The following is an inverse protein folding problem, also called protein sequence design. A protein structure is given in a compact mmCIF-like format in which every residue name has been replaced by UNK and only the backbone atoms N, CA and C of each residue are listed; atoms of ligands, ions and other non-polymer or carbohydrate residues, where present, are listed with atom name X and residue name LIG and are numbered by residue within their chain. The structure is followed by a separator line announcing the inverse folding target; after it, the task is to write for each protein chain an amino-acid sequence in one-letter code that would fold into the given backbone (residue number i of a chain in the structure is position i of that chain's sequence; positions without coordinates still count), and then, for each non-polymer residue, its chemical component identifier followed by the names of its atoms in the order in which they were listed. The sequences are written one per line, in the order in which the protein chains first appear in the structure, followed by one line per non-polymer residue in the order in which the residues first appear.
data_IF_440617069644
#
_entry.id   IF_440617069644
#
_cell.length_a   1.000
_cell.length_b   1.000
_cell.length_c   1.000
_cell.angle_alpha   90.00
_cell.angle_beta   90.00
_cell.angle_gamma   90.00
#
_symmetry.space_group_name_H-M   'P 1'
#
loop_
_entity.id
_entity.type
_entity.pdbx_description
1 polymer ?
#
# COMPACT_ATOMS: atom_id res chain seq x y z
N UNK A 1 -6.47 -11.39 27.91
CA UNK A 1 -5.89 -10.11 27.20
C UNK A 1 -5.80 -8.81 26.73
N UNK A 2 -5.95 -7.86 27.10
CA UNK A 2 -6.15 -6.66 26.73
C UNK A 2 -5.98 -6.39 25.05
N UNK A 3 -7.07 -6.19 24.39
CA UNK A 3 -7.03 -6.16 23.07
C UNK A 3 -6.04 -5.06 22.20
N UNK A 4 -5.06 -5.21 21.95
CA UNK A 4 -4.09 -4.24 21.25
C UNK A 4 -4.69 -3.35 20.56
N UNK A 5 -4.10 -2.21 20.49
CA UNK A 5 -4.49 -0.84 20.20
C UNK A 5 -3.53 -0.46 18.85
N UNK A 6 -4.49 -0.70 17.70
CA UNK A 6 -3.93 -0.16 16.44
C UNK A 6 -4.62 1.49 16.10
N UNK A 7 -3.38 2.34 15.36
CA UNK A 7 -3.71 3.49 14.81
C UNK A 7 -2.76 3.24 13.47
N UNK A 8 -3.83 4.66 13.12
CA UNK A 8 -3.11 4.60 11.57
C UNK A 8 -2.93 6.27 11.72
N UNK A 9 -1.70 6.73 10.53
CA UNK A 9 -1.85 8.27 10.55
C UNK A 9 -1.23 8.21 8.97
N UNK A 10 -1.66 9.24 8.31
CA UNK A 10 -1.61 9.81 6.85
C UNK A 10 -2.80 8.66 6.36
N UNK A 11 -4.05 9.23 6.24
CA UNK A 11 -5.12 8.96 5.87
C UNK A 11 -5.28 9.77 4.14
N UNK A 12 -4.35 9.01 3.31
CA UNK A 12 -4.08 9.86 2.08
C UNK A 12 -4.78 8.35 1.29
N UNK A 13 -4.33 8.12 -0.21
CA UNK A 13 -4.79 7.36 -0.83
C UNK A 13 -4.69 5.61 -0.41
N UNK A 14 -3.25 5.67 0.16
CA UNK A 14 -3.08 4.30 1.13
C UNK A 14 -4.13 4.22 2.17
N UNK A 15 -3.49 4.44 3.29
CA UNK A 15 -4.11 4.88 4.38
C UNK A 15 -5.33 4.45 4.49
N UNK A 16 -6.55 5.61 3.31
CA UNK A 16 -7.82 5.71 3.38
C UNK A 16 -8.35 4.02 2.91
N UNK A 17 -7.58 3.63 2.06
CA UNK A 17 -8.13 2.11 1.42
C UNK A 17 -8.06 1.07 2.70
N UNK A 18 -6.80 0.79 3.61
CA UNK A 18 -6.18 0.06 4.56
C UNK A 18 -7.73 0.30 5.47
N UNK A 19 -8.10 1.56 5.47
CA UNK A 19 -8.96 2.23 7.02
C UNK A 19 -10.35 1.63 6.36
N UNK A 20 -10.54 1.49 5.05
CA UNK A 20 -11.74 0.91 4.64
C UNK A 20 -11.91 -0.37 4.03
N UNK A 21 -10.88 -1.43 3.79
CA UNK A 21 -10.82 -2.45 4.13
C UNK A 21 -10.91 -3.20 5.96
N UNK A 22 -10.49 -2.61 6.77
CA UNK A 22 -10.88 -3.13 7.98
C UNK A 22 -11.97 -2.19 8.00
N UNK A 23 -12.91 -1.40 7.78
CA UNK A 23 -14.19 -1.41 8.10
C UNK A 23 -15.42 -2.01 7.64
N UNK A 24 -14.82 -3.70 7.42
CA UNK A 24 -15.92 -4.33 7.07
C UNK A 24 -15.77 -5.77 8.19
N UNK A 25 -16.65 -5.29 9.56
CA UNK A 25 -16.47 -6.43 10.41
C UNK A 25 -15.59 -6.60 11.09
N UNK A 26 -13.91 -5.98 10.87
CA UNK A 26 -12.32 -6.45 11.02
C UNK A 26 -12.00 -5.24 12.16
N UNK A 27 -10.69 -5.53 12.80
CA UNK A 27 -10.55 -4.74 13.77
C UNK A 27 -10.77 -3.04 13.87
N UNK A 28 -11.57 -2.66 14.82
CA UNK A 28 -11.67 -1.29 14.90
C UNK A 28 -10.40 -0.77 15.07
N UNK A 29 -9.43 0.37 14.37
CA UNK A 29 -8.30 1.28 14.78
C UNK A 29 -8.59 2.90 14.84
N UNK A 30 -7.92 3.65 15.68
CA UNK A 30 -7.54 4.77 15.46
C UNK A 30 -7.31 5.31 14.30
N UNK A 31 -7.14 6.33 13.81
CA UNK A 31 -7.24 7.20 13.29
C UNK A 31 -6.68 9.09 13.77
N UNK A 32 -5.24 9.55 13.03
CA UNK A 32 -5.24 10.72 13.28
C UNK A 32 -5.00 10.91 12.04
N UNK A 33 -5.61 13.09 11.75
CA UNK A 33 -5.80 13.63 10.64
C UNK A 33 -5.30 14.53 11.20
N UNK A 34 -4.81 15.47 10.82
CA UNK A 34 -4.03 16.85 11.40
C UNK A 34 -5.23 18.24 11.49
N UNK A 35 -6.11 18.02 10.21
CA UNK A 35 -7.26 18.55 9.87
C UNK A 35 -8.47 17.71 10.38
N UNK A 36 -8.94 18.95 12.07
CA UNK A 36 -10.49 18.14 12.62
C UNK A 36 -11.58 17.89 11.39
N UNK A 37 -12.10 18.50 10.67
CA UNK A 37 -13.10 18.59 9.77
C UNK A 37 -13.00 17.54 9.15
N UNK A 38 -11.30 17.39 8.28
CA UNK A 38 -11.30 15.80 7.44
C UNK A 38 -11.34 15.12 8.32
N UNK A 39 -10.30 15.20 9.23
CA UNK A 39 -11.04 14.09 10.42
C UNK A 39 -12.67 13.83 10.48
N UNK A 40 -13.63 14.29 10.79
CA UNK A 40 -14.46 14.35 11.19
C UNK A 40 -14.91 13.75 9.91
N UNK A 41 -15.03 14.03 8.70
CA UNK A 41 -15.54 13.45 7.29
C UNK A 41 -15.05 11.89 7.72
N UNK A 42 -13.86 11.65 7.40
CA UNK A 42 -13.33 10.58 7.85
C UNK A 42 -13.84 9.13 8.30
N UNK A 43 -14.69 10.22 9.80
CA UNK A 43 -14.92 9.05 10.72
C UNK A 43 -16.66 8.79 10.47
N UNK A 44 -17.54 9.89 9.75
CA UNK A 44 -18.73 9.64 9.15
C UNK A 44 -18.48 8.63 7.98
N UNK A 45 -17.47 8.95 7.52
CA UNK A 45 -17.28 7.34 5.99
C UNK A 45 -16.68 6.34 6.86
N UNK A 46 -16.15 6.28 8.16
CA UNK A 46 -15.58 4.60 8.05
C UNK A 46 -16.42 4.58 10.07
N UNK A 47 -17.13 4.04 9.54
CA UNK A 47 -18.27 3.79 10.79
C UNK A 47 -17.31 2.91 12.02
N UNK A 48 -17.43 2.78 13.28
CA UNK A 48 -16.59 2.32 13.78
C UNK A 48 -14.70 2.37 14.07
N UNK A 49 -14.38 3.36 13.46
CA UNK A 49 -12.92 3.57 13.82
C UNK A 49 -13.15 5.02 14.13
N UNK A 50 -11.70 5.52 14.71
CA UNK A 50 -12.16 6.68 16.29
C UNK A 50 -11.12 7.42 15.67
N UNK A 51 -11.52 8.59 15.49
CA UNK A 51 -10.13 9.86 15.35
C UNK A 51 -9.84 10.07 16.50
N UNK A 52 -8.14 10.10 16.06
CA UNK A 52 -7.40 10.14 17.45
C UNK A 52 -6.76 11.57 17.36
N UNK A 53 -6.39 12.60 18.50
CA UNK A 53 -5.59 13.41 18.84
C UNK A 53 -4.04 13.03 18.76
N UNK A 54 -3.35 14.22 18.80
CA UNK A 54 -1.61 13.79 18.57
C UNK A 54 -1.56 13.14 20.16
N UNK A 55 -2.01 13.81 21.33
CA UNK A 55 -1.62 13.39 22.42
C UNK A 55 -1.90 11.99 22.74
N UNK A 56 -2.80 11.35 22.05
CA UNK A 56 -3.61 10.26 22.23
C UNK A 56 -2.45 8.91 21.69
N UNK A 57 -1.06 9.69 20.53
CA UNK A 57 -1.09 8.15 19.70
C UNK A 57 0.18 7.62 20.62
N UNK A 58 0.81 8.17 21.62
CA UNK A 58 1.79 7.55 22.29
C UNK A 58 0.66 6.30 23.22
N UNK A 59 -0.35 6.28 23.26
CA UNK A 59 -1.01 4.98 23.70
C UNK A 59 -1.18 3.88 23.27
N UNK A 60 -0.65 3.47 21.89
CA UNK A 60 -1.11 2.88 21.34
C UNK A 60 0.15 1.65 21.15
N UNK A 61 -0.28 0.44 20.76
CA UNK A 61 0.75 -0.68 20.70
C UNK A 61 1.56 -0.52 19.14
N UNK A 62 0.65 -0.15 18.08
CA UNK A 62 1.11 -0.05 16.68
C UNK A 62 0.39 1.19 15.94
N UNK A 63 1.66 1.99 15.42
CA UNK A 63 0.95 2.69 14.76
C UNK A 63 1.24 2.90 13.37
N UNK A 64 0.46 2.75 12.34
CA UNK A 64 0.88 2.80 10.89
C UNK A 64 0.92 3.90 10.17
N UNK A 65 2.34 4.17 10.07
CA UNK A 65 2.49 5.24 8.70
C UNK A 65 2.52 5.23 7.63
N UNK A 66 1.52 5.68 6.94
CA UNK A 66 1.00 5.75 5.89
C UNK A 66 1.18 6.97 5.59
N UNK A 67 2.49 7.44 5.41
CA UNK A 67 2.98 8.79 4.91
C UNK A 67 3.21 9.05 3.72
N UNK A 68 4.05 10.09 3.30
CA UNK A 68 4.74 10.03 2.57
C UNK A 68 6.22 10.25 2.62
N UNK A 69 6.89 9.81 1.70
CA UNK A 69 8.76 9.37 2.55
C UNK A 69 9.17 10.56 2.99
N UNK A 70 8.88 11.96 2.17
CA UNK A 70 9.44 13.13 2.95
C UNK A 70 8.69 13.81 4.16
N UNK A 71 7.64 13.11 4.56
CA UNK A 71 6.77 13.27 5.55
C UNK A 71 6.81 12.62 6.87
N UNK A 72 7.39 11.41 7.09
CA UNK A 72 7.58 10.58 7.69
C UNK A 72 8.75 10.99 8.61
N UNK A 73 9.82 11.36 8.68
CA UNK A 73 10.57 11.04 9.34
C UNK A 73 10.29 12.89 10.26
N UNK A 74 9.73 14.07 9.09
CA UNK A 74 9.35 15.39 9.92
C UNK A 74 8.77 14.60 11.30
N UNK A 75 7.33 14.11 10.66
CA UNK A 75 6.41 13.38 11.97
C UNK A 75 6.51 13.27 13.35
N UNK A 76 7.85 12.38 12.65
CA UNK A 76 8.09 11.31 14.21
C UNK A 76 9.00 12.53 14.77
N UNK A 77 9.62 13.00 14.10
CA UNK A 77 10.76 14.09 15.05
C UNK A 77 9.26 15.21 15.97
N UNK A 78 8.50 15.44 15.30
CA UNK A 78 7.60 16.61 15.67
C UNK A 78 6.63 15.94 16.98
N UNK A 79 6.76 14.81 16.93
CA UNK A 79 5.93 13.91 17.94
C UNK A 79 6.68 13.85 19.23
N UNK A 80 8.40 13.41 18.85
CA UNK A 80 9.07 13.28 20.01
C UNK A 80 9.05 14.95 20.84
N UNK A 81 9.74 16.04 19.60
CA UNK A 81 9.25 17.56 19.88
C UNK A 81 8.25 18.28 20.81
N UNK A 82 7.54 17.25 20.78
CA UNK A 82 6.22 17.46 21.63
C UNK A 82 6.27 17.12 22.77
N UNK A 83 7.04 16.01 23.35
CA UNK A 83 6.93 15.37 24.42
C UNK A 83 6.45 13.98 24.50
N UNK A 84 6.15 13.41 23.37
CA UNK A 84 5.30 12.04 23.21
C UNK A 84 6.22 10.90 23.56
N UNK A 85 6.10 9.94 24.27
CA UNK A 85 6.55 9.27 24.61
C UNK A 85 6.91 7.68 23.22
N UNK A 86 7.17 7.62 22.49
CA UNK A 86 7.21 6.19 21.72
C UNK A 86 7.76 5.38 21.71
N UNK A 87 8.32 5.24 22.96
CA UNK A 87 9.47 3.94 23.32
C UNK A 87 8.12 2.50 23.37
N UNK A 88 7.28 2.65 23.90
CA UNK A 88 6.55 1.21 23.67
C UNK A 88 5.50 1.15 22.47
N UNK A 89 5.42 2.22 21.71
CA UNK A 89 4.78 2.44 20.17
C UNK A 89 5.24 1.39 19.42
N UNK A 90 5.31 0.53 18.62
CA UNK A 90 5.54 -0.16 17.03
C UNK A 90 5.08 1.21 15.93
N UNK A 91 5.97 1.56 15.47
CA UNK A 91 6.17 2.37 14.51
C UNK A 91 6.12 1.63 13.08
N UNK A 92 4.74 1.31 12.25
CA UNK A 92 4.61 0.53 10.96
C UNK A 92 5.34 1.70 9.62
N UNK A 93 6.37 0.95 9.23
CA UNK A 93 6.84 1.89 7.95
C UNK A 93 6.10 1.79 6.99
N UNK A 94 5.60 2.23 6.28
CA UNK A 94 5.01 1.99 4.67
C UNK A 94 5.17 2.77 3.28
N UNK A 95 6.32 3.60 4.08
CA UNK A 95 7.23 4.46 3.01
C UNK A 95 8.05 3.35 2.18
N UNK A 96 7.58 3.42 0.58
CA UNK A 96 8.53 2.50 0.12
C UNK A 96 9.51 2.68 0.09
N UNK A 97 10.08 4.14 -0.25
CA UNK A 97 11.48 4.27 -0.79
C UNK A 97 12.29 4.62 0.74
N UNK A 98 11.85 4.45 1.88
CA UNK A 98 12.32 4.92 3.04
C UNK A 98 12.60 3.69 4.43
N UNK A 99 13.89 3.06 3.92
CA UNK A 99 14.68 2.14 4.70
C UNK A 99 14.35 2.18 5.95
N UNK A 100 13.28 0.89 6.24
CA UNK A 100 13.34 0.41 8.00
C UNK A 100 14.23 0.67 8.96
N UNK A 101 15.16 -0.01 8.60
CA UNK A 101 16.85 -0.07 9.03
C UNK A 101 17.52 1.38 9.14
N UNK A 102 17.09 2.46 8.49
CA UNK A 102 17.63 3.93 8.87
C UNK A 102 17.32 3.68 9.44
N UNK A 103 15.49 4.04 9.63
CA UNK A 103 14.84 4.40 10.67
C UNK A 103 15.26 4.18 11.88
N UNK A 104 15.45 3.03 12.23
CA UNK A 104 15.98 2.14 13.57
C UNK A 104 16.94 2.85 13.74
N UNK A 105 17.95 3.46 12.66
CA UNK A 105 19.64 3.53 13.05
C UNK A 105 19.12 5.36 13.29
N UNK A 106 18.48 6.18 12.30
CA UNK A 106 17.87 7.45 13.18
C UNK A 106 17.67 7.79 14.75
N UNK A 107 16.51 7.00 14.90
CA UNK A 107 15.39 6.73 16.02
C UNK A 107 15.93 5.52 16.87
N UNK A 108 17.09 5.33 17.44
CA UNK A 108 17.19 3.69 18.17
C UNK A 108 16.98 3.82 19.82
N UNK A 109 15.67 4.64 20.08
CA UNK A 109 15.35 4.54 21.50
C UNK A 109 13.67 4.37 20.40
N UNK A 110 13.43 4.30 19.38
CA UNK A 110 11.88 4.18 18.93
C UNK A 110 12.00 2.43 18.45
N UNK A 111 10.76 1.76 17.71
CA UNK A 111 10.79 0.75 17.60
C UNK A 111 10.16 0.58 16.25
N UNK A 112 10.85 0.51 14.49
CA UNK A 112 10.33 0.61 13.89
C UNK A 112 10.25 -0.97 13.07
N UNK A 113 8.77 -1.14 12.53
CA UNK A 113 8.87 -2.32 11.52
C UNK A 113 8.57 -1.98 9.75
N UNK A 114 8.79 -2.81 9.37
CA UNK A 114 8.73 -2.33 7.83
C UNK A 114 7.39 -3.24 7.51
N UNK A 115 6.52 -2.35 6.43
CA UNK A 115 5.59 -3.30 6.28
C UNK A 115 5.07 -2.72 4.95
N UNK A 116 5.77 -3.10 3.75
CA UNK A 116 5.53 -2.27 2.22
C UNK A 116 4.45 -2.80 1.65
N UNK A 117 3.45 -1.76 0.90
CA UNK A 117 2.54 -1.98 0.01
C UNK A 117 3.03 -2.38 -1.42
N UNK A 118 2.64 -3.33 -1.94
CA UNK A 118 3.13 -3.89 -3.00
C UNK A 118 1.54 -3.87 -4.14
N UNK A 119 1.69 -3.07 -4.84
CA UNK A 119 0.57 -2.73 -5.30
C UNK A 119 -0.43 -1.55 -5.90
N UNK A 120 -1.51 -1.14 -6.15
CA UNK A 120 -2.38 -0.09 -6.59
C UNK A 120 -2.88 0.37 -5.71
N UNK A 121 -3.25 1.22 -4.82
CA UNK A 121 -4.22 1.76 -3.89
C UNK A 121 -5.48 2.01 -4.12
N UNK A 122 -5.80 2.24 -5.44
CA UNK A 122 -7.44 1.98 -5.29
C UNK A 122 -7.68 0.11 -5.77
N UNK A 123 -6.77 -0.64 -6.34
CA UNK A 123 -7.14 -1.62 -6.67
C UNK A 123 -7.15 -2.34 -4.52
N UNK A 124 -6.53 -2.18 -3.73
CA UNK A 124 -6.60 -2.30 -2.16
C UNK A 124 -8.18 -1.67 -1.74
N UNK A 125 -8.22 -0.94 -2.26
CA UNK A 125 -9.56 -0.17 -1.74
C UNK A 125 -10.67 -0.76 -2.61
N UNK A 126 -10.83 -1.18 -3.55
CA UNK A 126 -12.25 -1.37 -4.21
C UNK A 126 -12.65 -3.01 -4.44
N UNK A 127 -11.36 -3.69 -4.25
CA UNK A 127 -11.31 -5.19 -4.73
C UNK A 127 -10.54 -6.50 -3.34
N UNK A 128 -9.91 -5.10 -2.14
CA UNK A 128 -9.01 -6.04 -1.33
C UNK A 128 -8.11 -6.84 -1.31
N UNK A 129 -7.21 -6.69 -2.56
CA UNK A 129 -6.27 -7.33 -3.04
C UNK A 129 -4.41 -6.45 -2.45
N UNK A 130 -5.05 -6.44 -1.45
CA UNK A 130 -3.71 -6.19 -0.34
C UNK A 130 -2.11 -7.45 -1.00
N UNK A 131 -1.29 -6.69 -0.80
CA UNK A 131 -0.32 -7.57 -0.56
C UNK A 131 1.07 -6.99 0.17
N UNK A 132 1.48 -6.92 1.17
CA UNK A 132 2.53 -6.67 1.83
C UNK A 132 3.69 -7.28 2.38
N UNK A 133 5.12 -6.89 2.46
CA UNK A 133 6.28 -7.23 2.16
C UNK A 133 6.85 -6.98 3.53
N UNK A 134 7.53 -7.37 4.86
CA UNK A 134 7.83 -7.17 5.67
C UNK A 134 9.39 -8.13 5.56
N UNK A 135 10.24 -7.15 5.48
CA UNK A 135 12.06 -7.81 6.42
C UNK A 135 11.91 -8.92 7.60
N UNK A 136 12.24 -9.74 7.37
CA UNK A 136 12.73 -10.43 8.54
C UNK A 136 13.31 -9.76 9.75
N UNK A 137 12.98 -9.72 11.11
CA UNK A 137 13.30 -8.88 12.47
C UNK A 137 13.43 -9.95 13.45
N UNK A 138 14.52 -10.12 13.94
CA UNK A 138 15.03 -11.37 14.53
C UNK A 138 15.25 -10.62 15.79
N UNK A 139 14.97 -9.56 16.27
CA UNK A 139 15.26 -8.56 17.28
C UNK A 139 13.53 -8.27 17.84
N UNK A 140 12.65 -8.08 17.00
CA UNK A 140 11.56 -7.95 17.09
C UNK A 140 10.50 -8.86 16.33
N UNK A 141 10.80 -10.42 16.54
CA UNK A 141 10.09 -11.39 15.81
C UNK A 141 8.72 -11.32 16.53
N UNK A 142 8.21 -11.36 17.67
CA UNK A 142 7.35 -11.34 18.27
C UNK A 142 6.55 -10.40 18.29
N UNK A 143 7.14 -9.17 17.78
CA UNK A 143 5.60 -7.92 17.36
C UNK A 143 6.03 -8.22 15.75
N UNK A 144 6.55 -8.53 15.20
CA UNK A 144 6.36 -8.50 13.85
C UNK A 144 5.61 -9.33 13.88
N UNK A 145 5.21 -10.46 14.48
CA UNK A 145 4.22 -11.71 13.84
C UNK A 145 2.92 -11.00 14.69
N UNK A 146 2.86 -9.97 15.31
CA UNK A 146 1.35 -9.81 15.70
C UNK A 146 1.17 -8.89 14.50
N UNK A 147 2.34 -7.70 13.81
CA UNK A 147 1.81 -6.82 13.00
C UNK A 147 1.47 -7.86 11.29
N UNK A 148 1.94 -8.75 11.64
CA UNK A 148 1.46 -9.69 10.06
C UNK A 148 0.20 -10.11 10.19
N UNK A 149 -0.05 -10.95 11.30
CA UNK A 149 -1.61 -11.04 11.55
C UNK A 149 -2.87 -9.65 11.71
N UNK A 150 -1.88 -9.06 12.00
CA UNK A 150 -3.56 -7.72 11.54
C UNK A 150 -3.18 -7.36 10.41
N UNK A 151 -1.76 -7.32 9.73
CA UNK A 151 -2.12 -7.04 8.35
C UNK A 151 -3.15 -7.93 6.97
N UNK A 152 -2.89 -9.35 7.86
CA UNK A 152 -3.48 -10.36 7.18
C UNK A 152 -5.21 -10.30 7.29
N UNK A 153 -5.86 -9.18 8.20
CA UNK A 153 -7.00 -8.93 7.68
C UNK A 153 -7.24 -7.96 6.91
N UNK A 154 -5.80 -7.38 6.29
CA UNK A 154 -6.10 -6.16 4.85
C UNK A 154 -5.47 -6.94 3.56
N UNK A 155 -4.90 -7.86 3.73
CA UNK A 155 -4.56 -8.55 2.43
C UNK A 155 -3.38 -9.89 3.05
N UNK A 156 -2.59 -10.11 1.92
CA UNK A 156 -1.91 -11.29 2.14
C UNK A 156 -0.40 -10.67 2.36
N UNK A 157 0.52 -11.27 3.43
CA UNK A 157 1.54 -10.76 4.24
C UNK A 157 3.14 -11.66 3.98
N UNK A 158 3.85 -11.01 2.86
CA UNK A 158 4.78 -12.23 2.73
C UNK A 158 6.61 -11.77 3.36
N UNK A 159 6.91 -12.33 3.61
CA UNK A 159 8.61 -12.26 4.80
C UNK A 159 9.37 -11.98 3.51
N UNK A 160 9.89 -11.04 3.10
CA UNK A 160 10.87 -10.91 1.93
C UNK A 160 11.72 -8.91 2.64
N UNK A 161 12.87 -9.16 1.26
CA UNK A 161 13.07 -7.68 1.48
C UNK A 161 12.58 -6.60 1.02
N UNK A 162 12.66 -5.77 1.75
CA UNK A 162 11.69 -4.66 1.77
C UNK A 162 12.05 -3.66 0.07
N UNK A 163 13.23 -3.86 -0.93
CA UNK A 163 13.65 -3.51 -1.88
C UNK A 163 13.06 -3.95 -2.64
N UNK A 164 12.06 -5.25 -2.78
CA UNK A 164 11.75 -5.59 -4.04
C UNK A 164 10.24 -5.51 -4.04
N UNK A 165 9.80 -4.23 -3.37
CA UNK A 165 8.38 -3.59 -3.55
C UNK A 165 9.18 -2.57 -4.33
N UNK A 166 10.03 -1.85 -4.05
CA UNK A 166 10.70 -0.67 -5.22
C UNK A 166 10.73 -0.95 -6.31
N UNK A 167 11.61 -2.09 -6.57
CA UNK A 167 12.04 -2.71 -7.85
C UNK A 167 10.70 -3.48 -8.33
N UNK A 168 9.42 -3.99 -8.16
CA UNK A 168 8.05 -4.27 -8.76
C UNK A 168 7.68 -3.32 -9.09
N UNK A 169 6.81 -2.55 -8.27
CA UNK A 169 6.19 -1.35 -8.48
C UNK A 169 6.83 -0.79 -9.60
N UNK A 170 8.10 -0.79 -9.62
CA UNK A 170 8.83 0.80 -10.57
C UNK A 170 8.41 -0.02 -11.87
N UNK A 171 8.85 -1.49 -11.82
CA UNK A 171 8.90 -2.09 -13.07
C UNK A 171 7.40 -2.48 -13.91
N UNK A 172 6.53 -2.50 -13.26
CA UNK A 172 5.41 -2.77 -13.14
C UNK A 172 4.48 -1.12 -14.04
N UNK A 173 4.86 -0.49 -13.03
CA UNK A 173 4.59 1.17 -13.48
C UNK A 173 5.37 1.73 -14.71
N UNK A 174 6.41 1.43 -14.59
CA UNK A 174 7.42 1.64 -16.38
C UNK A 174 6.60 0.73 -17.31
N UNK A 175 6.41 -0.43 -17.34
CA UNK A 175 5.90 -0.86 -18.52
C UNK A 175 4.31 -0.92 -19.02
N UNK A 176 3.28 -0.41 -17.66
CA UNK A 176 2.00 -0.28 -17.87
C UNK A 176 2.13 1.20 -18.50
N UNK A 177 2.68 1.96 -18.24
CA UNK A 177 2.65 3.57 -19.46
C UNK A 177 3.47 3.12 -20.48
N UNK A 178 4.05 2.40 -20.67
CA UNK A 178 4.92 2.14 -21.74
C UNK A 178 3.99 1.67 -22.78
N UNK A 179 2.93 0.50 -22.00
CA UNK A 179 2.17 0.05 -23.02
C UNK A 179 0.80 0.97 -23.63
N UNK A 180 0.45 1.61 -22.59
CA UNK A 180 -0.73 2.89 -22.35
C UNK A 180 -0.15 3.88 -23.29
N UNK A 181 1.35 4.10 -23.78
CA UNK A 181 1.72 4.99 -24.76
C UNK A 181 1.59 4.83 -25.70
N UNK A 182 2.43 3.28 -25.90
CA UNK A 182 2.28 2.60 -27.42
C UNK A 182 0.69 2.45 -28.02
N UNK A 183 0.08 1.83 -27.33
CA UNK A 183 -1.46 1.41 -27.37
C UNK A 183 -2.57 2.86 -28.25
N UNK A 184 -1.99 4.16 -27.29
CA UNK A 184 -2.66 5.72 -28.19
C UNK A 184 -2.15 5.71 -29.41
N UNK A 185 -1.21 5.57 -29.09
CA UNK A 185 -0.27 5.87 -30.99
C UNK A 185 -0.60 5.01 -32.00
N UNK A 186 -0.63 3.59 -31.60
CA UNK A 186 -0.78 2.82 -32.77
C UNK A 186 -2.44 3.24 -33.17
N UNK A 187 -3.18 3.58 -32.34
CA UNK A 187 -4.50 3.90 -32.32
C UNK A 187 -4.66 5.27 -33.03
N UNK A 188 -3.72 6.10 -32.97
CA UNK A 188 -4.02 7.56 -33.70
C UNK A 188 -3.53 7.71 -35.02
N UNK A 189 -2.41 6.42 -35.11
CA UNK A 189 -1.41 6.34 -36.23
C UNK A 189 -2.33 5.35 -37.32
N UNK A 190 -3.40 4.87 -36.64
CA UNK A 190 -4.64 3.91 -37.49
C UNK A 190 -5.58 5.08 -38.14
N UNK A 191 -5.79 6.18 -37.66
CA UNK A 191 -7.06 6.99 -38.03
C UNK A 191 -8.17 6.90 -37.44
N UNK A 192 -7.95 6.21 -36.30
CA UNK A 192 -9.16 6.36 -35.22
C UNK A 192 -8.91 7.25 -34.77
N UNK A 193 -10.71 7.09 -34.05
CA UNK A 193 -10.83 8.29 -33.40
C UNK A 193 -10.36 8.40 -32.09
N UNK A 194 -9.82 9.35 -31.11
CA UNK A 194 -9.46 9.49 -30.12
C UNK A 194 -10.25 8.78 -28.42
N UNK A 195 -11.57 8.55 -28.92
CA UNK A 195 -12.33 7.99 -28.12
C UNK A 195 -12.29 6.55 -28.24
N UNK A 196 -11.66 6.26 -28.91
CA UNK A 196 -11.25 4.42 -28.54
C UNK A 196 -9.99 4.12 -28.36
N UNK A 197 -8.94 5.00 -27.79
CA UNK A 197 -7.59 5.20 -27.42
C UNK A 197 -8.16 5.07 -25.99
N UNK A 198 -8.83 6.08 -25.37
CA UNK A 198 -9.67 6.67 -24.10
C UNK A 198 -10.38 5.27 -23.48
N UNK A 199 -10.80 4.36 -24.63
CA UNK A 199 -11.95 3.04 -24.12
C UNK A 199 -10.64 1.72 -23.88
N UNK A 200 -10.29 2.08 -25.19
CA UNK A 200 -8.95 1.05 -24.82
C UNK A 200 -8.40 1.08 -23.66
N UNK A 201 -7.84 1.87 -23.16
CA UNK A 201 -7.25 2.21 -21.92
C UNK A 201 -7.64 1.85 -20.53
N UNK A 202 -8.97 2.04 -20.57
CA UNK A 202 -9.61 2.06 -19.01
C UNK A 202 -10.29 1.02 -19.06
N UNK A 203 -10.67 -0.05 -20.01
CA UNK A 203 -11.45 -0.68 -20.17
C UNK A 203 -10.79 -2.23 -20.97
N UNK A 204 -10.55 -2.03 -21.98
CA UNK A 204 -9.59 -3.22 -22.92
C UNK A 204 -8.70 -3.53 -22.31
N UNK A 205 -7.49 -3.06 -22.15
CA UNK A 205 -6.07 -3.42 -21.44
C UNK A 205 -6.06 -3.74 -20.23
N UNK A 206 -6.76 -3.09 -19.31
CA UNK A 206 -6.48 -3.79 -17.93
C UNK A 206 -7.80 -4.92 -17.67
N UNK A 207 -8.46 -4.99 -18.37
CA UNK A 207 -9.16 -6.85 -18.20
C UNK A 207 -8.67 -7.53 -18.90
N UNK A 208 -7.69 -7.10 -20.15
CA UNK A 208 -6.55 -8.32 -20.49
C UNK A 208 -5.73 -8.47 -19.59
N UNK A 209 -4.91 -7.72 -18.76
CA UNK A 209 -4.21 -8.01 -17.98
C UNK A 209 -4.15 -8.89 -17.06
N UNK A 210 -5.52 -8.45 -16.02
CA UNK A 210 -6.40 -9.00 -15.34
C UNK A 210 -6.70 -10.43 -15.98
N UNK A 211 -7.07 -10.38 -16.57
CA UNK A 211 -7.23 -12.21 -17.39
C UNK A 211 -6.21 -12.94 -17.25
N UNK A 212 -4.90 -12.32 -17.64
CA UNK A 212 -3.39 -13.05 -18.18
C UNK A 212 -3.05 -13.50 -16.72
N UNK A 213 -3.07 -12.34 -15.68
CA UNK A 213 -2.60 -12.53 -14.23
C UNK A 213 -3.56 -13.87 -13.75
N UNK A 214 -4.52 -14.05 -13.94
CA UNK A 214 -5.97 -15.11 -13.31
C UNK A 214 -5.85 -16.07 -14.29
N UNK A 215 -5.19 -16.23 -15.12
CA UNK A 215 -5.20 -17.61 -16.08
C UNK A 215 -6.38 -17.54 -17.01
N UNK A 216 -7.14 -16.36 -16.95
CA UNK A 216 -8.57 -16.33 -17.18
C UNK A 216 -9.27 -16.06 -19.00
N UNK A 217 -7.71 -15.88 -19.24
CA UNK A 217 -7.99 -15.66 -21.18
C UNK A 217 -8.86 -15.81 -22.03
N UNK A 218 -9.66 -15.22 -22.45
CA UNK A 218 -10.64 -15.38 -23.83
C UNK A 218 -9.29 -16.44 -24.78
N UNK A 219 -10.09 -16.83 -25.76
CA UNK A 219 -9.54 -17.74 -26.84
C UNK A 219 -8.65 -17.23 -27.73
N UNK A 220 -9.23 -15.37 -28.18
CA UNK A 220 -8.11 -14.52 -28.50
C UNK A 220 -6.73 -13.99 -28.24
N UNK A 221 -7.07 -13.71 -26.86
CA UNK A 221 -6.10 -13.21 -25.83
C UNK A 221 -4.73 -14.53 -26.39
N UNK A 222 -4.91 -15.79 -25.67
CA UNK A 222 -4.19 -17.12 -25.85
C UNK A 222 -3.74 -17.44 -26.70
N UNK A 223 -4.28 -16.90 -27.88
CA UNK A 223 -3.40 -16.95 -29.23
C UNK A 223 -1.86 -16.11 -29.44
N UNK A 224 -2.77 -14.76 -29.07
CA UNK A 224 -1.33 -13.94 -29.01
C UNK A 224 -0.40 -14.13 -27.68
N UNK A 225 -0.60 -14.84 -26.78
CA UNK A 225 0.33 -14.99 -26.05
C UNK A 225 1.30 -15.92 -26.75
N UNK A 226 0.86 -17.19 -27.45
CA UNK A 226 1.55 -18.51 -27.97
C UNK A 226 1.90 -17.44 -29.04
N UNK A 227 1.73 -16.81 -29.97
CA UNK A 227 2.57 -15.71 -30.96
C UNK A 227 3.71 -15.39 -30.35
N UNK A 228 3.53 -14.63 -29.14
CA UNK A 228 4.57 -13.82 -28.43
C UNK A 228 5.84 -14.80 -27.67
N UNK A 229 4.97 -16.16 -27.40
CA UNK A 229 6.35 -16.69 -27.21
C UNK A 229 7.67 -17.54 -27.80
N UNK A 230 6.37 -17.61 -29.49
CA UNK A 230 7.31 -18.23 -30.34
C UNK A 230 8.35 -16.98 -30.53
N UNK A 231 7.92 -15.57 -30.80
CA UNK A 231 8.77 -14.75 -31.42
C UNK A 231 10.26 -14.31 -30.08
N UNK A 232 9.36 -15.00 -28.89
CA UNK A 232 10.56 -14.77 -28.25
C UNK A 232 12.37 -15.95 -28.30
N UNK A 233 11.96 -17.20 -29.05
CA UNK A 233 12.43 -18.08 -28.90
C UNK A 233 12.93 -18.56 -30.30
N UNK A 234 12.54 -17.27 -31.20
CA UNK A 234 13.25 -17.13 -31.93
C UNK A 234 14.46 -16.23 -32.54
N UNK A 235 14.42 -15.10 -30.83
CA UNK A 235 15.44 -14.28 -30.76
C UNK A 235 16.79 -14.23 -29.80
#
# INVERSE_FOLDING_TARGET
MEQEKWGIVGIGTLGGAILKQLSNGKPNIGFYHPNAEKAAGIAQANPGHQSLTVEELDSFDFLILALPADRLVPFVQSLLDSGLSLTRVTLINMATVVKTAELNRQFPQLRFLGMKFMGHAVDLRERGNGLFITEPNERFASVQERAIRFFEHVGQVIVDKEDVVEEVNSLATRIAVKAAFELEHAIREGGYRQEYASRALVSVAPEVMRAYASGTMGHFARKIVEQLMEEQQES
#
